data_IF_236996788739
#
_entry.id   IF_236996788739
#
_cell.length_a   1.000
_cell.length_b   1.000
_cell.length_c   1.000
_cell.angle_alpha   90.00
_cell.angle_beta   90.00
_cell.angle_gamma   90.00
#
_symmetry.space_group_name_H-M   'P 1'
#
loop_
_entity.id
_entity.type
_entity.pdbx_description
1 polymer ?
#
# COMPACT_ATOMS: atom_id res chain seq x y z
N UNK A 1 -6.52 1.35 2.69
CA UNK A 1 -4.75 1.88 3.16
C UNK A 1 -4.76 1.54 4.30
N UNK A 2 -2.96 1.47 5.06
CA UNK A 2 -2.72 0.63 6.47
C UNK A 2 -1.48 1.66 6.58
N UNK A 3 -1.46 2.09 7.77
CA UNK A 3 -0.11 2.66 8.16
C UNK A 3 0.16 2.18 9.43
N UNK A 4 1.44 1.43 9.40
CA UNK A 4 2.25 1.04 11.00
C UNK A 4 2.84 2.30 11.05
N UNK A 5 3.39 2.59 12.08
CA UNK A 5 4.65 3.30 13.10
C UNK A 5 5.47 2.39 13.97
N UNK A 6 6.63 2.97 13.81
CA UNK A 6 7.61 2.35 14.62
C UNK A 6 7.22 1.64 16.14
N UNK A 7 6.59 2.57 16.67
CA UNK A 7 6.05 2.08 17.76
C UNK A 7 4.67 0.99 17.82
N UNK A 8 4.30 0.11 16.90
CA UNK A 8 3.34 -0.46 16.27
C UNK A 8 2.03 0.21 16.32
N UNK A 9 1.85 0.95 16.18
CA UNK A 9 0.36 1.60 16.03
C UNK A 9 -0.04 1.35 14.45
N UNK A 10 -1.38 1.51 14.41
CA UNK A 10 -1.90 1.08 13.34
C UNK A 10 -3.30 1.96 13.14
N UNK A 11 -3.05 2.79 12.06
CA UNK A 11 -4.09 3.61 11.49
C UNK A 11 -4.49 2.54 10.10
N UNK A 12 -5.99 3.00 10.07
CA UNK A 12 -5.98 2.07 8.72
C UNK A 12 -7.67 3.38 8.27
N UNK A 13 -7.73 3.57 6.89
CA UNK A 13 -8.79 4.38 6.20
C UNK A 13 -9.11 3.77 4.80
N UNK A 14 -10.19 4.08 4.29
CA UNK A 14 -10.70 3.71 2.64
C UNK A 14 -10.90 5.10 2.05
N UNK A 15 -10.09 4.50 0.96
CA UNK A 15 -10.23 5.69 0.18
C UNK A 15 -11.08 5.45 -1.50
N UNK A 16 -11.77 6.57 -1.81
CA UNK A 16 -11.87 5.85 -3.29
C UNK A 16 -10.99 5.52 -4.50
N UNK A 17 -11.24 5.39 -5.45
CA UNK A 17 -10.60 4.85 -6.44
C UNK A 17 -10.15 6.25 -7.31
N UNK A 18 -10.83 7.46 -7.61
CA UNK A 18 -11.13 8.20 -8.13
C UNK A 18 -9.92 9.59 -8.00
N UNK A 19 -9.68 10.31 -9.01
CA UNK A 19 -8.28 10.84 -8.34
C UNK A 19 -8.51 12.08 -7.27
N UNK A 20 -9.93 12.82 -6.85
CA UNK A 20 -9.48 13.19 -5.54
C UNK A 20 -9.45 12.68 -4.69
N UNK A 21 -9.81 11.36 -4.32
CA UNK A 21 -9.81 10.73 -3.62
C UNK A 21 -8.72 9.79 -3.14
N UNK A 22 -7.65 9.59 -4.28
CA UNK A 22 -6.56 9.39 -4.48
C UNK A 22 -5.18 10.19 -3.53
N UNK A 23 -6.06 11.53 -4.15
CA UNK A 23 -4.83 12.79 -3.56
C UNK A 23 -5.68 12.92 -2.21
N UNK A 24 -6.42 13.14 -1.28
CA UNK A 24 -6.91 12.76 -0.49
C UNK A 24 -6.17 11.48 0.25
N UNK A 25 -5.83 10.27 -0.23
CA UNK A 25 -4.79 9.18 0.54
C UNK A 25 -3.78 9.66 0.38
N UNK A 26 -2.98 10.48 -0.69
CA UNK A 26 -1.44 10.90 -0.65
C UNK A 26 -1.18 12.30 1.04
N UNK A 27 -2.19 13.11 0.85
CA UNK A 27 -2.23 13.90 2.01
C UNK A 27 -2.23 13.16 3.61
N UNK A 28 -3.11 12.15 3.44
CA UNK A 28 -2.90 11.67 4.65
C UNK A 28 -2.06 10.71 5.14
N UNK A 29 -1.37 9.89 4.05
CA UNK A 29 0.32 9.57 4.50
C UNK A 29 1.10 10.46 4.72
N UNK A 30 1.33 11.66 4.19
CA UNK A 30 2.22 12.70 4.16
C UNK A 30 1.84 13.18 6.01
N UNK A 31 0.70 13.43 6.17
CA UNK A 31 0.30 14.03 7.51
C UNK A 31 0.34 12.92 8.86
N UNK A 32 0.95 11.75 8.71
CA UNK A 32 1.14 10.68 9.02
C UNK A 32 2.94 10.30 9.51
N UNK A 33 3.84 10.93 8.35
CA UNK A 33 4.93 10.88 8.22
C UNK A 33 5.19 9.86 7.56
N UNK A 34 4.28 9.11 6.31
CA UNK A 34 4.57 8.17 5.88
C UNK A 34 5.99 7.97 4.92
N UNK A 35 6.61 7.43 4.99
CA UNK A 35 7.95 7.37 4.02
C UNK A 35 7.78 6.32 3.09
N UNK A 36 7.60 4.98 3.38
CA UNK A 36 7.69 4.24 2.38
C UNK A 36 6.24 3.54 2.44
N UNK A 37 5.45 2.90 0.92
CA UNK A 37 5.17 2.93 0.92
C UNK A 37 5.09 1.50 0.29
N UNK A 38 4.13 0.54 0.51
CA UNK A 38 4.46 -0.81 -0.22
C UNK A 38 2.48 -1.07 -0.33
N UNK A 39 2.61 -1.70 -1.82
CA UNK A 39 1.19 -1.65 -2.60
C UNK A 39 1.50 -3.67 -3.18
N UNK A 40 0.45 -4.02 -2.66
CA UNK A 40 0.29 -5.51 -2.78
C UNK A 40 -1.15 -5.31 -4.51
N UNK A 41 -0.60 -5.68 -5.29
CA UNK A 41 -1.32 -5.89 -6.14
C UNK A 41 -1.35 -7.00 -7.19
N UNK A 42 -2.45 -8.02 -7.83
CA UNK A 42 -2.86 -9.04 -8.92
C UNK A 42 -3.01 -8.63 -10.39
N UNK A 43 -3.11 -7.37 -10.44
CA UNK A 43 -3.48 -7.01 -11.53
C UNK A 43 -2.99 -5.57 -11.80
N UNK A 44 -3.67 -4.66 -12.78
CA UNK A 44 -3.37 -3.49 -12.58
C UNK A 44 -3.70 -1.67 -12.13
N UNK A 45 -4.71 -2.04 -10.99
CA UNK A 45 -5.44 -1.39 -10.19
C UNK A 45 -4.07 -0.48 -9.44
N UNK A 46 -3.14 -0.78 -9.52
CA UNK A 46 -1.76 -0.31 -8.70
C UNK A 46 -1.57 1.20 -9.70
N UNK A 47 -1.30 0.93 -10.67
CA UNK A 47 -1.42 1.66 -11.64
C UNK A 47 -1.55 3.75 -11.18
N UNK A 48 -2.96 3.76 -11.39
CA UNK A 48 -3.52 5.54 -10.78
C UNK A 48 -3.24 5.50 -9.12
N UNK A 49 -2.50 4.17 -8.36
CA UNK A 49 -2.29 4.84 -7.30
C UNK A 49 -0.86 5.13 -7.50
N UNK A 50 0.07 4.30 -7.75
CA UNK A 50 1.27 5.14 -8.13
C UNK A 50 1.42 5.99 -8.54
N UNK A 51 0.84 6.43 -9.99
CA UNK A 51 0.91 7.86 -10.25
C UNK A 51 0.66 9.16 -9.52
N UNK A 52 -0.32 8.67 -8.22
CA UNK A 52 -0.37 9.89 -7.16
C UNK A 52 0.54 10.12 -6.18
N UNK A 53 1.02 8.71 -5.76
CA UNK A 53 2.23 8.58 -4.99
C UNK A 53 3.65 8.87 -5.21
N UNK A 54 3.75 8.52 -6.61
CA UNK A 54 4.94 8.55 -7.01
C UNK A 54 5.85 9.97 -6.95
N UNK A 55 6.73 10.43 -6.67
CA UNK A 55 7.90 11.47 -6.28
C UNK A 55 7.66 12.03 -5.05
N UNK A 56 6.41 11.34 -4.10
CA UNK A 56 6.30 12.00 -2.75
C UNK A 56 7.05 10.90 -1.90
N UNK A 57 6.80 9.28 -2.30
CA UNK A 57 7.03 8.39 -1.28
C UNK A 57 8.43 7.31 -1.68
N UNK A 58 8.86 6.49 -1.04
CA UNK A 58 9.29 5.41 -1.36
C UNK A 58 8.78 3.92 -1.44
N UNK A 59 8.50 3.81 -2.84
CA UNK A 59 7.53 2.74 -3.96
C UNK A 59 7.58 1.39 -3.20
N UNK A 60 7.44 0.55 -3.26
CA UNK A 60 7.13 -1.03 -3.44
C UNK A 60 6.08 -1.63 -4.14
N UNK A 61 6.03 -1.85 -5.26
CA UNK A 61 5.38 -3.23 -5.56
C UNK A 61 5.54 -4.56 -5.42
N UNK A 62 4.60 -4.86 -4.90
CA UNK A 62 4.58 -6.81 -4.22
C UNK A 62 3.66 -7.06 -5.03
N UNK A 63 3.77 -8.46 -5.76
CA UNK A 63 3.16 -9.69 -6.43
C UNK A 63 3.53 -10.37 -5.43
N UNK A 64 2.21 -10.64 -4.87
CA UNK A 64 1.86 -11.81 -4.00
C UNK A 64 1.71 -13.24 -4.63
N UNK A 65 1.65 -13.81 -6.07
CA UNK A 65 2.45 -14.51 -6.79
C UNK A 65 3.32 -15.00 -6.98
N UNK A 66 4.81 -14.04 -6.90
CA UNK A 66 5.63 -14.23 -6.96
C UNK A 66 6.66 -14.00 -5.36
N UNK A 67 6.14 -13.49 -4.43
CA UNK A 67 6.58 -13.82 -3.65
C UNK A 67 6.01 -15.72 -2.71
N UNK A 68 4.90 -15.84 -3.31
CA UNK A 68 4.44 -17.41 -2.80
C UNK A 68 5.67 -18.40 -3.57
N UNK A 69 6.24 -17.90 -4.27
CA UNK A 69 6.99 -19.21 -5.17
C UNK A 69 8.95 -19.21 -4.54
N UNK A 70 9.13 -18.16 -3.57
CA UNK A 70 10.24 -18.02 -3.22
C UNK A 70 10.42 -19.52 -2.08
N UNK A 71 11.12 -20.18 -2.09
CA UNK A 71 11.07 -21.26 -1.55
C UNK A 71 12.01 -21.09 0.20
N UNK A 72 10.81 -21.19 1.10
CA UNK A 72 11.24 -20.77 2.70
C UNK A 72 10.47 -19.58 3.41
N UNK A 73 9.57 -19.20 3.42
CA UNK A 73 8.90 -18.43 3.90
C UNK A 73 7.14 -18.91 3.65
N UNK A 74 6.58 -19.80 5.36
CA UNK A 74 5.02 -20.11 5.34
C UNK A 74 4.43 -19.28 4.86
N UNK A 75 3.12 -19.59 4.87
CA UNK A 75 1.74 -19.75 4.23
C UNK A 75 0.97 -19.12 5.32
N UNK A 76 0.70 -18.38 5.83
CA UNK A 76 -0.53 -17.66 6.44
C UNK A 76 -0.79 -16.38 6.70
N UNK A 77 -1.50 -15.76 6.26
CA UNK A 77 -3.37 -15.55 5.86
C UNK A 77 -4.17 -15.25 5.22
N UNK A 78 -5.18 -15.60 5.24
CA UNK A 78 -6.45 -14.55 4.71
C UNK A 78 -5.82 -13.53 4.49
N UNK A 79 -6.64 -12.40 3.81
CA UNK A 79 -7.35 -11.55 3.49
C UNK A 79 -8.26 -11.29 2.27
N UNK A 80 -9.29 -11.62 2.24
CA UNK A 80 -10.15 -11.28 0.83
C UNK A 80 -11.60 -10.46 2.17
N UNK A 81 -11.61 -9.70 2.42
CA UNK A 81 -12.52 -8.55 2.94
C UNK A 81 -12.48 -7.20 2.63
#
# INVERSE_FOLDING_TARGET
>A
MCIITEEGEIFRERFGVLTPELEQMRVYLQEHGTTDVCMESTSVYWIPVWNVLEGHFRMKLVNPYFIRQLPGRKSDVKDAE
#
